data_IF_953664724988
#
_entry.id   IF_953664724988
#
_cell.length_a   1.000
_cell.length_b   1.000
_cell.length_c   1.000
_cell.angle_alpha   90.00
_cell.angle_beta   90.00
_cell.angle_gamma   90.00
#
_symmetry.space_group_name_H-M   'P 1'
#
loop_
_entity.id
_entity.type
_entity.pdbx_description
1 polymer ?
#
# COMPACT_ATOMS: atom_id res chain seq x y z
N UNK A 1 -5.23 5.69 -28.13
CA UNK A 1 -5.59 4.80 -26.56
C UNK A 1 -4.89 3.57 -26.82
N UNK A 2 -4.33 2.49 -27.51
CA UNK A 2 -3.18 1.93 -26.96
C UNK A 2 -2.12 1.89 -26.24
N UNK A 3 -1.65 3.17 -25.93
CA UNK A 3 -0.57 3.49 -24.44
C UNK A 3 -1.21 2.64 -23.19
N UNK A 4 -2.12 4.05 -22.74
CA UNK A 4 -2.93 3.54 -21.72
C UNK A 4 -3.31 2.00 -21.24
N UNK A 5 -3.46 0.96 -22.11
CA UNK A 5 -3.87 -0.37 -22.63
C UNK A 5 -2.65 -0.89 -22.12
N UNK A 6 -1.27 -0.44 -22.58
CA UNK A 6 -0.15 -1.09 -22.73
C UNK A 6 0.80 -0.93 -21.12
N UNK A 7 0.46 0.17 -20.56
CA UNK A 7 0.90 0.82 -19.47
C UNK A 7 0.08 0.03 -18.35
N UNK A 8 -1.06 -0.43 -18.36
CA UNK A 8 -2.01 -1.20 -17.54
C UNK A 8 -1.59 -2.49 -17.71
N UNK A 9 -1.46 -3.36 -18.69
CA UNK A 9 -0.79 -4.64 -19.47
C UNK A 9 0.09 -4.89 -18.91
N UNK A 10 1.59 -3.81 -18.59
CA UNK A 10 2.86 -4.28 -18.11
C UNK A 10 2.29 -4.28 -16.56
N UNK A 11 1.82 -3.52 -15.86
CA UNK A 11 1.77 -2.92 -14.29
C UNK A 11 1.09 -4.27 -13.47
N UNK A 12 -0.03 -4.64 -14.92
CA UNK A 12 -0.63 -6.41 -14.22
C UNK A 12 0.06 -7.65 -14.11
N UNK A 13 1.37 -7.24 -14.92
CA UNK A 13 2.44 -8.06 -15.08
C UNK A 13 3.38 -8.77 -13.97
N UNK A 14 3.60 -7.30 -13.81
CA UNK A 14 4.80 -7.40 -12.46
C UNK A 14 4.28 -7.17 -11.22
N UNK A 15 2.87 -7.26 -11.05
CA UNK A 15 2.25 -7.18 -9.39
C UNK A 15 1.70 -8.32 -9.46
N UNK A 16 0.69 -9.07 -10.70
CA UNK A 16 -0.10 -9.85 -10.44
C UNK A 16 1.12 -11.42 -10.79
N UNK A 17 0.43 -12.05 -10.15
CA UNK A 17 0.55 -13.92 -10.78
C UNK A 17 0.29 -13.58 -12.17
N UNK A 18 0.47 -14.87 -13.23
CA UNK A 18 0.35 -14.79 -14.17
C UNK A 18 -1.41 -15.30 -14.34
N UNK A 19 -2.22 -15.41 -13.66
CA UNK A 19 -3.61 -15.12 -13.64
C UNK A 19 -4.39 -14.08 -13.28
N UNK A 20 -3.59 -12.80 -13.35
CA UNK A 20 -4.20 -11.47 -12.54
C UNK A 20 -4.35 -11.33 -11.48
N UNK A 21 -4.01 -12.23 -10.46
CA UNK A 21 -3.61 -11.93 -8.65
C UNK A 21 -2.78 -11.65 -7.97
N UNK A 22 -3.10 -10.69 -6.81
CA UNK A 22 -2.34 -10.19 -6.21
C UNK A 22 -1.59 -11.77 -5.66
N UNK A 23 -0.43 -11.32 -5.17
CA UNK A 23 0.19 -12.85 -4.21
C UNK A 23 -0.04 -12.23 -2.53
N UNK A 24 -1.00 -12.80 -1.95
CA UNK A 24 -0.55 -12.01 -0.38
C UNK A 24 0.08 -13.31 0.41
N UNK A 25 1.64 -13.35 0.75
CA UNK A 25 1.71 -14.61 1.45
C UNK A 25 0.79 -14.97 2.37
N UNK A 26 0.98 -16.20 2.63
CA UNK A 26 0.00 -16.88 3.94
C UNK A 26 1.18 -16.69 4.79
N UNK A 27 2.04 -16.52 5.05
CA UNK A 27 3.34 -16.15 6.20
C UNK A 27 2.88 -15.23 7.19
N UNK A 28 2.18 -14.23 6.97
CA UNK A 28 1.42 -13.18 7.41
C UNK A 28 0.35 -13.62 9.10
N UNK A 29 -0.39 -14.57 8.68
CA UNK A 29 -1.32 -15.74 9.82
C UNK A 29 -2.71 -14.67 8.76
N UNK A 30 -3.08 -15.03 7.61
CA UNK A 30 -4.18 -14.52 7.08
C UNK A 30 -4.98 -15.62 6.88
N UNK A 31 -6.31 -15.86 7.37
CA UNK A 31 -7.06 -16.78 6.60
C UNK A 31 -7.44 -16.71 4.86
N UNK A 32 -7.93 -17.88 4.33
CA UNK A 32 -8.09 -17.77 2.99
C UNK A 32 -9.67 -16.87 2.64
N UNK A 33 -10.53 -16.29 3.53
CA UNK A 33 -11.48 -15.60 4.04
C UNK A 33 -10.55 -13.93 3.16
N UNK A 34 -9.62 -13.43 4.38
CA UNK A 34 -8.97 -12.37 4.34
C UNK A 34 -7.99 -12.39 3.11
N UNK A 35 -7.17 -13.28 3.02
CA UNK A 35 -6.53 -13.17 1.29
C UNK A 35 -8.00 -12.52 -0.14
N UNK A 36 -8.76 -13.16 -0.29
CA UNK A 36 -10.26 -12.78 -1.02
C UNK A 36 -10.22 -11.61 -0.73
N UNK A 37 -10.84 -11.03 0.53
CA UNK A 37 -10.88 -9.78 0.91
C UNK A 37 -9.62 -8.64 0.49
N UNK A 38 -8.25 -8.90 0.46
CA UNK A 38 -7.39 -8.43 0.26
C UNK A 38 -7.54 -8.07 -1.52
N UNK A 39 -7.45 -9.43 -2.29
CA UNK A 39 -7.34 -9.20 -3.54
C UNK A 39 -8.65 -8.34 -4.38
N UNK A 40 -10.11 -7.98 -3.31
CA UNK A 40 -10.60 -7.56 -3.66
C UNK A 40 -10.35 -6.06 -3.40
N UNK A 41 -9.93 -6.00 -2.83
CA UNK A 41 -9.49 -4.10 -2.02
C UNK A 41 -8.24 -3.71 -3.03
N UNK A 42 -7.63 -4.85 -3.26
CA UNK A 42 -6.30 -4.25 -4.58
C UNK A 42 -6.81 -4.04 -5.80
N UNK A 43 -7.47 -4.73 -6.13
CA UNK A 43 -8.76 -4.64 -7.87
C UNK A 43 -8.82 -3.58 -7.44
N UNK A 44 -9.68 -3.09 -6.28
CA UNK A 44 -11.03 -1.68 -6.70
C UNK A 44 -10.29 -0.69 -6.26
N UNK A 45 -8.76 -0.62 -5.51
CA UNK A 45 -7.57 0.12 -5.47
C UNK A 45 -7.00 0.33 -7.12
N UNK A 46 -6.87 -0.37 -7.94
CA UNK A 46 -6.12 -0.73 -9.42
C UNK A 46 -7.52 -0.23 -10.31
N UNK A 47 -8.57 -0.37 -10.04
CA UNK A 47 -9.71 0.24 -10.68
C UNK A 47 -10.23 1.60 -10.61
N UNK A 48 -9.87 2.15 -9.81
CA UNK A 48 -9.79 3.40 -9.43
C UNK A 48 -8.96 4.17 -9.76
N UNK A 49 -7.35 3.74 -9.71
CA UNK A 49 -6.31 4.05 -10.38
C UNK A 49 -6.56 4.60 -12.02
N UNK A 50 -6.74 3.23 -12.42
CA UNK A 50 -7.17 3.58 -14.01
C UNK A 50 -8.20 4.14 -14.45
N UNK A 51 -9.88 4.24 -13.93
CA UNK A 51 -11.06 4.71 -13.98
C UNK A 51 -10.84 6.39 -14.47
N UNK A 52 -10.41 6.86 -13.06
CA UNK A 52 -10.53 8.32 -13.15
C UNK A 52 -9.72 8.82 -14.18
N UNK A 53 -9.05 8.29 -14.49
CA UNK A 53 -8.22 9.09 -15.56
C UNK A 53 -6.93 10.59 -14.80
N UNK A 54 -7.29 10.52 -13.99
CA UNK A 54 -6.37 11.24 -13.51
C UNK A 54 -5.01 10.83 -13.25
N UNK A 55 -3.85 10.79 -13.64
CA UNK A 55 -2.63 10.65 -13.00
C UNK A 55 -2.29 10.77 -11.83
N UNK A 56 -2.93 10.07 -10.69
CA UNK A 56 -3.15 10.71 -9.87
C UNK A 56 -2.15 10.25 -8.38
N UNK A 57 -1.16 10.03 -9.07
CA UNK A 57 -0.07 10.21 -8.50
C UNK A 57 0.64 11.47 -6.95
N UNK A 58 -0.43 12.24 -7.20
CA UNK A 58 -0.89 13.54 -6.24
C UNK A 58 -1.35 12.95 -4.80
N UNK A 59 -0.20 13.11 -3.76
CA UNK A 59 -0.92 12.74 -2.28
C UNK A 59 -0.13 13.37 -1.40
N UNK A 60 -0.71 13.98 -0.43
CA UNK A 60 0.16 15.30 0.62
C UNK A 60 1.07 14.49 1.13
N UNK A 61 2.24 14.01 0.38
CA UNK A 61 3.51 13.73 1.37
C UNK A 61 4.43 14.39 2.19
N UNK A 62 4.00 15.55 3.28
CA UNK A 62 4.02 16.29 3.98
C UNK A 62 3.17 15.71 4.93
N UNK A 63 2.17 15.49 4.79
CA UNK A 63 1.16 15.00 5.64
C UNK A 63 1.09 13.72 6.12
N UNK A 64 1.46 12.65 4.80
CA UNK A 64 1.97 11.37 5.15
C UNK A 64 3.18 10.97 6.12
N UNK A 65 4.36 11.76 5.44
CA UNK A 65 5.16 11.65 6.49
C UNK A 65 5.28 12.29 7.64
N UNK A 66 4.74 13.01 8.13
CA UNK A 66 4.19 14.00 9.48
C UNK A 66 3.01 12.26 10.37
N UNK A 67 2.06 11.85 9.58
CA UNK A 67 1.38 10.64 9.77
C UNK A 67 2.29 9.45 10.55
N UNK A 68 2.77 9.07 9.32
CA UNK A 68 3.88 7.92 9.18
C UNK A 68 4.72 7.79 10.71
N UNK A 69 5.33 9.45 10.95
CA UNK A 69 6.27 9.93 12.11
C UNK A 69 5.26 9.10 13.06
N UNK A 70 4.21 10.14 13.34
CA UNK A 70 3.46 9.76 14.55
C UNK A 70 3.00 8.44 14.74
N UNK A 71 2.22 7.87 14.11
CA UNK A 71 2.07 6.09 13.75
C UNK A 71 3.13 5.08 14.51
N UNK A 72 4.17 5.48 14.08
CA UNK A 72 5.30 4.36 14.38
C UNK A 72 6.29 4.91 15.22
N UNK A 73 6.65 6.20 15.26
CA UNK A 73 7.59 6.39 16.43
C UNK A 73 6.86 7.04 17.64
N UNK A 74 5.99 7.79 17.70
CA UNK A 74 5.19 7.61 18.65
C UNK A 74 4.40 7.05 19.14
N UNK A 75 3.88 5.99 18.98
CA UNK A 75 3.28 4.91 19.08
C UNK A 75 1.34 5.60 18.89
N UNK A 76 1.54 6.48 18.06
CA UNK A 76 -0.30 7.19 18.28
C UNK A 76 -0.83 6.76 17.09
N UNK A 77 -1.47 5.62 17.18
CA UNK A 77 -2.61 5.01 16.43
C UNK A 77 -4.10 5.66 16.49
N UNK A 78 -4.48 5.90 17.63
CA UNK A 78 -5.95 5.76 17.93
C UNK A 78 -6.97 7.36 17.52
N UNK A 79 -5.24 8.42 17.09
CA UNK A 79 -5.94 9.72 16.54
C UNK A 79 -5.98 9.90 15.09
N UNK A 80 -5.49 8.92 14.58
CA UNK A 80 -5.41 8.75 12.95
C UNK A 80 -6.85 8.03 12.36
N UNK A 81 -7.49 8.64 11.40
CA UNK A 81 -8.56 7.88 10.43
C UNK A 81 -7.88 6.82 9.37
N UNK A 82 -8.72 6.19 9.05
CA UNK A 82 -8.40 4.69 8.84
C UNK A 82 -7.54 4.58 7.49
N UNK A 83 -8.04 5.59 6.58
CA UNK A 83 -7.19 6.38 5.12
C UNK A 83 -5.97 6.44 5.58
N UNK A 84 -5.47 7.38 6.91
CA UNK A 84 -4.29 7.77 7.29
C UNK A 84 -3.39 6.65 8.10
N UNK A 85 -3.90 5.60 8.57
CA UNK A 85 -3.26 4.78 8.70
C UNK A 85 -2.75 3.59 7.76
N UNK A 86 -4.12 3.42 6.49
CA UNK A 86 -3.52 2.76 5.93
C UNK A 86 -2.13 3.32 4.31
N UNK A 87 -2.11 4.88 4.68
CA UNK A 87 -1.13 5.15 4.13
C UNK A 87 0.19 5.61 4.93
N UNK A 88 0.17 5.76 6.17
CA UNK A 88 1.33 5.30 6.84
C UNK A 88 1.73 3.42 6.43
N UNK A 89 0.84 2.66 6.75
CA UNK A 89 1.54 1.44 6.34
C UNK A 89 2.25 1.01 5.09
N UNK A 90 1.44 1.77 4.05
CA UNK A 90 2.48 1.93 2.69
C UNK A 90 3.42 2.44 2.81
N UNK A 91 3.91 3.78 3.63
CA UNK A 91 5.20 3.97 3.64
C UNK A 91 6.07 3.18 4.49
N UNK A 92 5.72 2.30 5.34
CA UNK A 92 6.80 1.67 6.03
C UNK A 92 7.09 0.55 5.36
N UNK A 93 6.11 -0.47 4.57
CA UNK A 93 6.09 -1.16 3.61
C UNK A 93 7.36 -0.48 2.68
N UNK A 94 7.51 0.29 1.81
CA UNK A 94 8.37 0.88 1.16
C UNK A 94 9.94 1.00 2.01
N UNK A 95 9.39 1.41 2.98
CA UNK A 95 11.24 1.29 3.93
C UNK A 95 11.47 0.59 3.77
N UNK A 96 10.81 -1.01 4.10
CA UNK A 96 10.84 -2.04 4.49
C UNK A 96 11.71 -2.57 3.13
N UNK A 97 10.83 -2.41 2.21
CA UNK A 97 11.28 -3.13 0.60
C UNK A 97 12.40 -1.97 0.19
N UNK A 98 12.31 -0.54 0.29
CA UNK A 98 13.89 0.11 -0.04
C UNK A 98 15.17 -0.13 0.90
N UNK A 99 14.78 -0.41 2.13
CA UNK A 99 15.87 -1.01 3.15
C UNK A 99 16.98 -1.98 3.12
N UNK A 100 16.42 -3.11 2.10
CA UNK A 100 17.32 -4.38 1.46
C UNK A 100 16.75 -5.18 2.34
N UNK A 101 15.81 -5.04 3.05
CA UNK A 101 15.43 -6.01 4.07
C UNK A 101 14.65 -6.95 3.25
N UNK A 102 15.22 -8.01 2.26
CA UNK A 102 14.61 -9.68 1.77
C UNK A 102 13.44 -9.46 0.96
N UNK A 103 13.11 -8.08 0.39
CA UNK A 103 11.22 -7.99 0.11
C UNK A 103 11.46 -7.18 -1.32
N UNK A 104 10.99 -7.67 -2.58
CA UNK A 104 11.02 -7.07 -3.49
C UNK A 104 9.89 -6.15 -3.48
N UNK A 105 10.18 -5.54 -4.63
CA UNK A 105 8.98 -4.31 -5.29
C UNK A 105 7.41 -4.64 -5.07
N UNK A 106 7.55 -5.87 -6.30
CA UNK A 106 6.05 -6.55 -6.14
C UNK A 106 5.94 -6.89 -4.96
N UNK A 107 6.25 -6.97 -3.83
CA UNK A 107 5.65 -7.49 -2.24
C UNK A 107 5.22 -6.21 -1.67
N UNK A 108 5.34 -4.77 -2.36
CA UNK A 108 5.14 -3.20 -1.67
C UNK A 108 3.70 -3.60 -1.58
N UNK A 109 2.94 -4.10 -1.91
CA UNK A 109 1.34 -3.64 -2.09
C UNK A 109 0.70 -4.94 -0.71
N UNK A 110 1.64 -6.14 -1.35
CA UNK A 110 1.03 -7.22 0.45
C UNK A 110 1.67 -6.72 1.55
N UNK A 111 2.87 -6.34 1.34
CA UNK A 111 3.57 -5.75 2.87
C UNK A 111 2.87 -4.55 3.26
N UNK A 112 2.23 -3.93 2.29
CA UNK A 112 1.70 -2.65 3.23
C UNK A 112 0.16 -2.80 3.33
N UNK A 113 -0.57 -3.65 2.98
CA UNK A 113 -2.06 -4.18 3.07
C UNK A 113 -1.60 -4.85 4.87
N UNK A 114 -0.55 -5.83 4.79
CA UNK A 114 0.11 -6.46 6.34
C UNK A 114 0.11 -5.81 7.12
N UNK A 115 0.82 -4.39 7.09
CA UNK A 115 1.03 -3.36 7.98
C UNK A 115 0.07 -3.01 8.38
N UNK A 116 -0.95 -2.42 7.33
CA UNK A 116 -2.52 -2.14 7.73
C UNK A 116 -3.03 -2.80 8.46
N UNK A 117 -3.11 -4.07 8.05
CA UNK A 117 -3.69 -4.85 9.60
C UNK A 117 -3.15 -4.99 10.68
N UNK A 118 -1.29 -5.02 10.95
CA UNK A 118 -1.08 -4.58 12.08
C UNK A 118 -1.47 -3.55 12.69
N UNK A 119 -1.75 -2.09 12.38
CA UNK A 119 -1.78 -0.94 12.67
C UNK A 119 -4.04 -0.83 12.74
N UNK A 120 -4.29 -0.74 11.99
CA UNK A 120 -5.72 -1.85 12.42
C UNK A 120 -6.31 -2.17 13.73
N UNK A 121 -5.40 -4.09 13.86
CA UNK A 121 -5.32 -4.50 14.96
C UNK A 121 -5.18 -3.80 16.44
N UNK A 122 -3.61 -2.76 15.83
CA UNK A 122 -2.99 -2.04 16.92
C UNK A 122 -4.39 -0.92 17.53
N UNK A 123 -4.99 0.00 16.35
CA UNK A 123 -6.12 0.39 16.86
C UNK A 123 -7.30 0.16 17.51
N UNK A 124 -7.63 -1.43 17.64
CA UNK A 124 -8.54 -1.91 18.02
C UNK A 124 -8.31 -2.33 19.50
N UNK A 125 -6.85 -2.10 20.11
CA UNK A 125 -6.28 -2.23 21.31
C UNK A 125 -6.54 -4.06 21.41
N UNK A 126 -6.09 -4.46 20.41
CA UNK A 126 -5.33 -5.82 20.22
C UNK A 126 -7.11 -6.73 21.00
N UNK A 127 -7.89 -6.70 20.73
CA UNK A 127 -8.65 -6.98 21.24
C UNK A 127 -9.70 -6.68 19.83
N UNK A 128 -9.87 -7.96 19.19
CA UNK A 128 -10.76 -7.83 17.57
C UNK A 128 -11.98 -7.94 18.16
N UNK A 129 -12.69 -6.90 17.92
CA UNK A 129 -14.44 -6.98 18.90
C UNK A 129 -14.20 -5.57 18.68
N UNK A 130 -14.43 -4.37 17.53
CA UNK A 130 -15.15 -3.01 17.45
C UNK A 130 -15.16 -2.30 15.96
N UNK A 131 -16.13 -2.61 15.86
CA UNK A 131 -17.23 -1.74 14.63
C UNK A 131 -16.63 -0.27 15.18
N UNK A 132 -15.60 0.60 15.22
CA UNK A 132 -15.20 1.41 15.72
C UNK A 132 -14.50 2.79 14.87
N UNK A 133 -15.97 3.50 14.02
CA UNK A 133 -15.13 3.93 13.74
C UNK A 133 -14.43 4.83 12.08
N UNK A 134 -14.05 3.41 11.14
CA UNK A 134 -12.96 3.69 10.42
C UNK A 134 -12.83 2.21 10.12
N UNK A 135 -13.71 1.45 8.64
CA UNK A 135 -13.22 0.28 8.59
C UNK A 135 -12.27 -0.29 8.75
N UNK A 136 -11.78 -2.25 9.03
CA UNK A 136 -11.15 -2.83 8.21
C UNK A 136 -10.65 -2.62 6.51
N UNK A 137 -11.52 -2.39 6.45
CA UNK A 137 -11.41 -1.77 4.67
C UNK A 137 -10.79 -0.69 4.39
N UNK A 138 -11.07 0.22 4.84
CA UNK A 138 -11.00 1.59 4.74
C UNK A 138 -9.42 1.69 5.36
N UNK A 139 -8.77 1.19 6.11
CA UNK A 139 -7.45 0.92 6.31
C UNK A 139 -7.00 0.09 5.45
N UNK A 140 -6.93 -1.34 4.84
CA UNK A 140 -7.01 -2.02 4.09
C UNK A 140 -7.14 -0.92 2.71
N UNK A 141 -8.08 -0.18 2.12
CA UNK A 141 -7.67 0.34 1.06
C UNK A 141 -6.73 1.58 0.46
N UNK A 142 -6.82 2.32 1.61
CA UNK A 142 -5.86 3.51 1.74
C UNK A 142 -4.25 2.95 1.73
N UNK A 143 -4.24 1.79 2.70
CA UNK A 143 -2.77 1.10 2.23
C UNK A 143 -2.55 0.37 0.14
N UNK A 144 -3.36 0.18 0.17
CA UNK A 144 -3.58 -0.86 -1.38
C UNK A 144 -3.16 0.60 -2.22
N UNK A 145 -4.26 1.52 -2.14
CA UNK A 145 -4.25 2.47 -3.18
C UNK A 145 -3.14 3.21 -3.16
N UNK A 146 -2.42 3.49 -1.74
CA UNK A 146 -1.02 4.18 -1.55
C UNK A 146 0.09 3.27 -2.47
N UNK A 147 0.07 2.20 -1.94
CA UNK A 147 1.26 1.21 -1.99
C UNK A 147 1.03 1.52 -3.94
N UNK A 148 -0.13 1.20 -4.39
CA UNK A 148 -0.22 1.28 -5.91
C UNK A 148 0.65 2.70 -6.41
N UNK A 149 0.05 3.84 -6.27
CA UNK A 149 0.36 5.23 -6.16
C UNK A 149 1.90 5.16 -6.23
N UNK A 150 2.60 4.67 -5.05
CA UNK A 150 4.22 5.33 -4.60
C UNK A 150 4.42 3.94 -5.87
N UNK A 151 4.30 2.58 -6.28
CA UNK A 151 4.66 1.64 -7.38
C UNK A 151 4.15 2.26 -8.53
N UNK A 152 3.22 3.03 -9.25
CA UNK A 152 2.87 3.79 -10.29
C UNK A 152 3.82 5.09 -10.84
N UNK A 153 3.80 5.58 -9.48
CA UNK A 153 5.45 7.06 -9.12
C UNK A 153 6.71 6.80 -9.88
N UNK A 154 6.79 5.50 -9.02
CA UNK A 154 8.01 4.21 -9.18
C UNK A 154 8.46 4.24 -10.86
N UNK A 155 7.62 3.72 -11.57
CA UNK A 155 7.29 3.23 -12.72
C UNK A 155 7.40 4.64 -14.20
N UNK A 156 6.65 5.90 -13.28
CA UNK A 156 6.58 6.72 -14.16
C UNK A 156 7.94 7.78 -14.84
N UNK A 157 8.92 7.54 -13.90
CA UNK A 157 10.30 8.33 -13.98
C UNK A 157 11.26 7.45 -14.29
N UNK A 158 11.33 7.76 -15.91
CA UNK A 158 12.20 7.21 -17.09
C UNK A 158 13.31 6.15 -16.57
N UNK A 159 12.91 5.35 -16.62
CA UNK A 159 13.92 3.87 -16.78
C UNK A 159 15.22 3.98 -16.54
N UNK A 160 15.73 3.69 -15.27
CA UNK A 160 16.58 3.13 -14.40
C UNK A 160 15.85 2.82 -12.98
N UNK A 161 16.47 1.91 -12.66
CA UNK A 161 15.88 0.52 -11.44
C UNK A 161 16.05 1.49 -9.82
N UNK A 162 15.70 2.73 -9.70
CA UNK A 162 16.44 3.39 -8.58
C UNK A 162 15.39 3.94 -8.19
N UNK A 163 13.90 4.35 -8.83
CA UNK A 163 12.79 5.27 -8.09
C UNK A 163 12.04 5.17 -7.35
N UNK A 164 11.76 3.98 -6.55
CA UNK A 164 11.65 3.29 -5.35
C UNK A 164 12.63 3.82 -4.16
N UNK A 165 13.99 3.53 -4.32
CA UNK A 165 15.04 3.41 -3.54
C UNK A 165 15.57 5.06 -3.68
N UNK A 166 15.34 5.90 -4.09
CA UNK A 166 15.39 7.21 -4.54
C UNK A 166 14.66 8.08 -3.68
N UNK A 167 13.44 7.53 -3.81
CA UNK A 167 12.28 8.11 -2.82
C UNK A 167 12.44 7.82 -1.64
N UNK A 168 12.72 6.27 -1.46
CA UNK A 168 12.95 6.04 0.02
C UNK A 168 13.81 6.66 1.25
N UNK A 169 15.06 6.66 0.13
CA UNK A 169 16.28 7.70 0.65
C UNK A 169 15.78 9.06 0.53
N UNK A 170 14.67 9.65 -0.35
CA UNK A 170 14.46 11.41 0.33
C UNK A 170 13.41 10.89 1.71
N UNK A 171 12.77 10.33 1.43
CA UNK A 171 11.66 10.38 2.23
C UNK A 171 12.24 9.77 4.15
N UNK A 172 13.77 9.11 4.16
CA UNK A 172 14.00 8.29 5.28
C UNK A 172 14.73 8.99 5.79
N UNK A 173 15.55 10.16 5.58
CA UNK A 173 16.99 11.32 6.03
C UNK A 173 16.83 10.97 7.25
#
# INVERSE_FOLDING_TARGET
MDMLKNYAKNYAKEYMSDNGKFSFPQEHGHSDEDAEKYQKIAEKAHENLTSTGEHETEFDHEKVLNNHKKIYESDDVTEHSGEELGHAAAFEALKKVCSGEKYDKSELLSLAMSEAMKLWKKRQGGGGGGDGGGGQEEVLSGAASMAMKLMNKSGGAGGDGGGLSSMAMNYFK
#
